data_IF_323526002147
#
_entry.id   IF_323526002147
#
_cell.length_a   1.000
_cell.length_b   1.000
_cell.length_c   1.000
_cell.angle_alpha   90.00
_cell.angle_beta   90.00
_cell.angle_gamma   90.00
#
_symmetry.space_group_name_H-M   'P 1'
#
loop_
_entity.id
_entity.type
_entity.pdbx_description
1 polymer ?
#
# COMPACT_ATOMS: atom_id res chain seq x y z
N UNK A 1 -2.82 11.37 6.09
CA UNK A 1 -1.89 9.96 6.31
C UNK A 1 -1.23 9.73 4.80
N UNK A 2 0.04 9.21 5.13
CA UNK A 2 0.59 8.99 4.18
C UNK A 2 1.68 7.27 4.20
N UNK A 3 1.21 6.47 3.39
CA UNK A 3 1.93 5.27 3.39
C UNK A 3 3.13 5.08 3.80
N UNK A 4 3.59 3.97 4.59
CA UNK A 4 5.00 3.68 4.98
C UNK A 4 5.96 3.47 3.75
N UNK A 5 6.05 3.39 2.50
CA UNK A 5 7.25 3.20 1.69
C UNK A 5 6.36 3.62 -0.31
N UNK A 6 5.69 4.47 -0.24
CA UNK A 6 5.20 5.13 -1.81
C UNK A 6 6.78 5.59 -2.39
N UNK A 7 7.20 5.05 -3.07
CA UNK A 7 8.46 5.62 -3.51
C UNK A 7 7.61 6.74 -4.77
N UNK A 8 8.58 7.55 -5.47
CA UNK A 8 8.38 8.05 -6.17
C UNK A 8 8.02 7.48 -8.13
N UNK A 9 6.90 7.05 -8.20
CA UNK A 9 6.48 6.15 -9.69
C UNK A 9 5.90 5.18 -8.94
N UNK A 10 5.50 4.60 -7.89
CA UNK A 10 4.28 3.45 -7.19
C UNK A 10 3.31 3.56 -7.52
N UNK A 11 2.91 5.02 -8.16
CA UNK A 11 0.96 4.48 -8.78
C UNK A 11 0.36 4.90 -7.12
N UNK A 12 0.48 5.48 -6.38
CA UNK A 12 0.00 5.49 -4.72
C UNK A 12 -1.50 6.33 -4.69
N UNK A 13 -2.30 5.78 -4.54
CA UNK A 13 -3.59 5.92 -4.99
C UNK A 13 -4.57 6.03 -6.11
N UNK A 14 -3.69 5.17 -7.24
CA UNK A 14 -4.67 5.04 -8.53
C UNK A 14 -5.72 4.44 -8.00
N UNK A 15 -6.13 3.52 -7.34
CA UNK A 15 -7.43 3.07 -7.23
C UNK A 15 -7.24 3.17 -5.11
N UNK A 16 -9.08 3.34 -5.51
CA UNK A 16 -8.82 3.52 -3.91
C UNK A 16 -10.93 3.00 -3.57
N UNK A 17 -11.06 2.44 -2.71
CA UNK A 17 -12.04 2.37 -2.27
C UNK A 17 -12.67 2.47 -0.73
N UNK A 18 -13.82 2.54 -0.45
CA UNK A 18 -14.11 3.22 0.84
C UNK A 18 -15.40 2.39 1.47
N UNK A 19 -15.26 1.48 2.48
CA UNK A 19 -16.11 0.52 3.11
C UNK A 19 -17.58 1.42 3.06
N UNK A 20 -18.13 0.50 3.07
CA UNK A 20 -19.83 1.39 2.76
C UNK A 20 -20.04 1.91 4.42
N UNK A 21 -19.60 1.59 5.91
CA UNK A 21 -19.41 2.27 6.84
C UNK A 21 -18.59 3.57 7.16
N UNK A 22 -17.73 3.71 6.10
CA UNK A 22 -17.38 4.41 5.92
C UNK A 22 -15.85 4.56 7.17
N UNK A 23 -15.42 3.27 7.60
CA UNK A 23 -14.29 3.50 8.61
C UNK A 23 -12.83 2.93 8.06
N UNK A 24 -13.31 2.02 6.60
CA UNK A 24 -11.97 1.30 5.87
C UNK A 24 -11.51 2.17 4.47
N UNK A 25 -10.50 2.73 4.27
CA UNK A 25 -10.43 2.99 3.22
C UNK A 25 -9.29 2.15 2.67
N UNK A 26 -9.07 1.87 1.78
CA UNK A 26 -8.05 1.27 0.66
C UNK A 26 -7.57 2.12 -0.56
N UNK A 27 -6.18 2.01 -0.61
CA UNK A 27 -5.12 2.80 -1.51
C UNK A 27 -4.64 1.70 -2.49
N UNK A 28 -4.48 1.87 -3.19
CA UNK A 28 -3.54 0.83 -4.15
C UNK A 28 -2.15 1.88 -4.71
N UNK A 29 -0.92 1.22 -4.93
CA UNK A 29 0.35 1.71 -5.64
C UNK A 29 1.14 0.27 -6.16
N UNK A 30 0.30 0.66 -7.84
CA UNK A 30 0.28 -0.46 -8.55
C UNK A 30 2.11 -0.78 -9.09
N UNK A 31 2.88 0.20 -8.82
CA UNK A 31 4.19 0.13 -9.05
C UNK A 31 4.94 -0.05 -7.96
N UNK A 32 4.45 -0.46 -7.10
CA UNK A 32 5.59 -0.45 -5.50
C UNK A 32 6.13 -1.47 -5.72
N UNK A 33 7.51 -1.42 -5.19
CA UNK A 33 8.74 -2.21 -5.37
C UNK A 33 8.85 -3.52 -4.20
N UNK A 34 8.26 -3.06 -3.09
CA UNK A 34 8.54 -4.24 -2.00
C UNK A 34 8.15 -5.77 -1.71
N UNK A 35 8.95 -6.13 -1.49
CA UNK A 35 8.89 -7.60 -1.04
C UNK A 35 7.34 -7.37 0.50
N UNK A 36 6.78 -7.00 0.02
CA UNK A 36 5.12 -6.50 0.89
C UNK A 36 5.16 -7.93 2.15
N UNK A 37 4.87 -6.37 3.30
CA UNK A 37 4.17 -7.08 4.67
C UNK A 37 2.92 -6.36 4.60
N UNK A 38 2.10 -7.15 5.73
CA UNK A 38 0.74 -6.50 5.70
C UNK A 38 0.41 -5.99 7.02
N UNK A 39 -0.71 -5.87 7.29
CA UNK A 39 -1.41 -5.01 8.54
C UNK A 39 -1.13 -6.33 9.86
N UNK A 40 -0.32 -6.97 9.32
CA UNK A 40 -0.05 -8.47 10.62
C UNK A 40 1.04 -8.38 10.77
N UNK A 41 2.34 -7.62 10.64
CA UNK A 41 3.19 -7.38 11.20
C UNK A 41 3.99 -8.55 11.02
N UNK A 42 4.77 -8.50 9.86
CA UNK A 42 5.50 -9.50 9.35
C UNK A 42 6.97 -8.21 8.27
N UNK A 43 8.25 -8.28 8.66
CA UNK A 43 8.90 -6.81 8.21
C UNK A 43 9.23 -7.36 6.71
N UNK A 44 9.00 -6.55 5.70
CA UNK A 44 10.06 -5.93 4.45
C UNK A 44 9.15 -5.45 3.57
N UNK A 45 8.13 -4.52 4.07
CA UNK A 45 8.27 -3.39 3.34
C UNK A 45 8.85 -2.07 2.64
N UNK A 46 9.89 -2.36 3.59
CA UNK A 46 10.90 -1.42 2.51
C UNK A 46 12.14 -1.87 1.67
N UNK A 47 11.94 -3.29 1.51
CA UNK A 47 12.80 -4.21 0.53
C UNK A 47 12.11 -4.30 -0.94
N UNK A 48 12.40 -3.24 -1.68
CA UNK A 48 12.29 -3.30 -2.91
C UNK A 48 13.18 -4.19 -3.59
N UNK A 49 13.08 -5.37 -3.73
CA UNK A 49 13.72 -6.70 -4.43
C UNK A 49 13.02 -6.73 -5.57
N UNK A 50 11.52 -6.69 -6.08
CA UNK A 50 10.41 -6.86 -6.82
C UNK A 50 9.95 -5.39 -7.51
N UNK A 51 10.78 -5.35 -8.88
CA UNK A 51 10.37 -4.41 -9.39
C UNK A 51 8.80 -4.55 -9.77
N UNK A 52 7.64 -3.65 -9.41
CA UNK A 52 6.27 -3.24 -9.89
C UNK A 52 5.48 -4.31 -9.27
N UNK A 53 6.34 -4.76 -8.26
CA UNK A 53 4.76 -5.76 -7.24
C UNK A 53 3.61 -5.37 -7.41
N UNK A 54 3.64 -4.32 -6.56
CA UNK A 54 2.17 -3.37 -6.36
C UNK A 54 1.70 -3.54 -4.81
N UNK A 55 0.95 -2.53 -4.55
CA UNK A 55 0.91 -2.85 -3.27
C UNK A 55 -0.60 -2.29 -2.19
N UNK A 56 -1.64 -2.96 -1.54
CA UNK A 56 -2.21 -2.23 -1.19
C UNK A 56 -2.20 -1.69 0.67
N UNK A 57 -2.33 -0.10 0.32
CA UNK A 57 -2.61 0.29 1.90
C UNK A 57 -4.01 0.11 2.39
N UNK A 58 -4.24 -0.58 3.87
CA UNK A 58 -5.39 -0.36 4.69
C UNK A 58 -5.25 0.70 5.28
N UNK A 59 -6.31 1.45 5.78
CA UNK A 59 -6.57 2.62 6.44
C UNK A 59 -7.92 2.27 6.96
N UNK A 60 -7.68 1.74 8.30
CA UNK A 60 -8.71 1.88 9.60
C UNK A 60 -8.44 2.42 10.72
N UNK A 61 -10.02 3.44 11.56
CA UNK A 61 -9.52 3.86 12.72
C UNK A 61 -8.46 2.82 13.58
#
# INVERSE_FOLDING_TARGET
>A
MKASNTDPGDGFGLASAISSDGRTLTCGALGEDSIGYDFNNVPAQSNNAYASAGAVYVFSP
#
